data_IF_638620011809
#
_entry.id   IF_638620011809
#
_cell.length_a   1.000
_cell.length_b   1.000
_cell.length_c   1.000
_cell.angle_alpha   90.00
_cell.angle_beta   90.00
_cell.angle_gamma   90.00
#
_symmetry.space_group_name_H-M   'P 1'
#
loop_
_entity.id
_entity.type
_entity.pdbx_description
1 polymer ?
#
# COMPACT_ATOMS: atom_id res chain seq x y z
N UNK A 1 -77.20 25.08 70.50
CA UNK A 1 -76.79 26.94 70.87
C UNK A 1 -74.87 26.32 71.62
N UNK A 2 -74.00 27.52 70.74
CA UNK A 2 -72.71 27.63 70.81
C UNK A 2 -71.87 26.79 70.27
N UNK A 3 -71.52 26.75 68.95
CA UNK A 3 -70.55 28.04 68.36
C UNK A 3 -69.34 28.40 69.02
N UNK A 4 -68.25 27.70 68.18
CA UNK A 4 -66.64 28.73 67.66
C UNK A 4 -65.49 27.48 67.24
N UNK A 5 -65.47 27.86 66.02
CA UNK A 5 -63.88 28.35 65.61
C UNK A 5 -62.85 27.62 66.33
N UNK A 6 -61.76 27.14 65.02
CA UNK A 6 -61.71 27.45 63.30
C UNK A 6 -60.19 26.76 63.55
N UNK A 7 -59.80 26.97 62.52
CA UNK A 7 -58.78 27.20 61.71
C UNK A 7 -57.78 25.96 60.48
N UNK A 8 -57.44 27.03 59.39
CA UNK A 8 -57.03 26.72 57.92
C UNK A 8 -56.40 25.35 57.95
N UNK A 9 -56.56 24.70 56.86
CA UNK A 9 -55.70 24.18 56.08
C UNK A 9 -56.30 24.19 54.64
N UNK A 10 -55.19 24.87 54.01
CA UNK A 10 -55.96 25.30 52.29
C UNK A 10 -55.03 24.46 51.28
N UNK A 11 -56.51 24.44 50.74
CA UNK A 11 -56.83 24.08 49.20
C UNK A 11 -55.83 24.60 48.11
N UNK A 12 -54.98 23.84 47.36
CA UNK A 12 -54.40 24.29 46.39
C UNK A 12 -54.04 23.02 45.70
N UNK A 13 -55.04 22.55 44.63
CA UNK A 13 -54.64 21.72 43.88
C UNK A 13 -54.44 22.50 42.40
N UNK A 14 -53.33 21.99 41.44
CA UNK A 14 -52.86 22.22 40.07
C UNK A 14 -52.39 23.69 40.06
N UNK A 15 -51.23 23.99 39.49
CA UNK A 15 -50.99 23.36 38.14
C UNK A 15 -49.33 23.89 37.76
N UNK A 16 -49.51 23.24 37.06
CA UNK A 16 -47.99 22.88 35.81
C UNK A 16 -46.80 24.41 35.89
N UNK A 17 -45.82 23.50 36.23
CA UNK A 17 -44.75 24.15 35.31
C UNK A 17 -43.77 23.39 36.06
N UNK A 18 -42.86 22.23 34.86
CA UNK A 18 -41.81 21.71 34.91
C UNK A 18 -41.10 22.58 33.66
N UNK A 19 -40.26 23.71 34.03
CA UNK A 19 -40.07 24.88 32.95
C UNK A 19 -37.97 25.04 33.59
N UNK A 20 -37.38 24.75 32.56
CA UNK A 20 -36.25 24.42 32.69
C UNK A 20 -35.39 23.38 33.11
N UNK A 21 -35.56 22.34 32.73
CA UNK A 21 -34.15 21.47 32.39
C UNK A 21 -34.14 20.88 30.86
N UNK A 22 -33.53 22.15 30.16
CA UNK A 22 -33.55 22.29 28.67
C UNK A 22 -32.58 22.66 28.00
N UNK A 23 -31.77 22.99 28.60
CA UNK A 23 -30.50 23.41 27.84
C UNK A 23 -28.47 22.69 27.95
N UNK A 24 -28.75 22.03 28.38
CA UNK A 24 -27.70 21.48 29.10
C UNK A 24 -27.39 19.97 28.22
N UNK A 25 -27.85 19.18 27.50
CA UNK A 25 -27.59 18.25 26.67
C UNK A 25 -27.66 18.39 25.15
N UNK A 26 -28.26 19.73 24.75
CA UNK A 26 -28.10 19.56 23.16
C UNK A 26 -26.36 20.09 22.69
N UNK A 27 -25.99 20.88 23.46
CA UNK A 27 -24.70 20.75 23.29
C UNK A 27 -23.27 19.91 23.63
N UNK A 28 -23.89 18.39 24.21
CA UNK A 28 -22.66 17.45 24.95
C UNK A 28 -23.26 16.55 23.34
N UNK A 29 -24.89 16.52 23.29
CA UNK A 29 -24.77 15.50 21.45
C UNK A 29 -23.88 15.88 20.39
N UNK A 30 -24.29 17.64 20.20
CA UNK A 30 -23.60 18.48 19.43
C UNK A 30 -22.13 17.89 19.32
N UNK A 31 -21.69 17.95 20.56
CA UNK A 31 -20.24 17.99 20.38
C UNK A 31 -19.79 16.20 20.45
N UNK A 32 -20.47 15.37 20.51
CA UNK A 32 -19.99 13.83 20.46
C UNK A 32 -20.46 13.79 19.08
N UNK A 33 -21.49 14.17 18.43
CA UNK A 33 -21.47 14.39 16.81
C UNK A 33 -20.33 14.80 15.97
N UNK A 34 -19.91 15.87 16.50
CA UNK A 34 -18.73 16.81 16.15
C UNK A 34 -17.44 15.39 15.97
N UNK A 35 -17.70 15.14 17.38
CA UNK A 35 -16.20 14.18 17.41
C UNK A 35 -16.91 12.81 16.90
N UNK A 36 -17.58 12.16 16.46
CA UNK A 36 -18.35 11.35 15.76
C UNK A 36 -17.77 11.33 14.18
N UNK A 37 -18.32 12.90 13.36
CA UNK A 37 -17.28 13.29 12.46
C UNK A 37 -15.95 13.61 12.16
N UNK A 38 -15.24 13.43 13.01
CA UNK A 38 -13.77 14.02 12.94
C UNK A 38 -13.25 12.38 13.30
N UNK A 39 -14.22 11.46 13.78
CA UNK A 39 -13.33 10.47 14.06
C UNK A 39 -13.58 9.70 12.89
N UNK A 40 -14.92 9.97 12.41
CA UNK A 40 -14.86 9.11 10.89
C UNK A 40 -14.12 9.82 9.84
N UNK A 41 -13.95 11.25 10.07
CA UNK A 41 -12.73 11.86 8.48
C UNK A 41 -11.36 11.20 8.64
N UNK A 42 -10.83 11.30 10.43
CA UNK A 42 -9.37 10.91 10.81
C UNK A 42 -9.36 8.91 10.04
N UNK A 43 -10.51 8.25 10.42
CA UNK A 43 -10.17 6.92 9.70
C UNK A 43 -10.18 6.70 8.78
N UNK A 44 -10.68 7.32 7.67
CA UNK A 44 -10.95 7.83 6.25
C UNK A 44 -9.43 8.46 5.76
N UNK A 45 -8.85 9.00 6.34
CA UNK A 45 -7.64 9.93 6.11
C UNK A 45 -6.66 8.50 6.35
N UNK A 46 -6.78 7.61 7.80
CA UNK A 46 -5.78 7.01 7.71
C UNK A 46 -5.76 5.77 6.76
N UNK A 47 -7.00 5.16 6.38
CA UNK A 47 -6.96 4.57 5.13
C UNK A 47 -6.61 4.99 3.92
N UNK A 48 -6.48 5.52 3.84
CA UNK A 48 -6.13 6.54 2.28
C UNK A 48 -4.52 6.53 2.70
N UNK A 49 -3.67 6.94 3.32
CA UNK A 49 -2.38 6.76 3.94
C UNK A 49 -1.93 5.74 3.64
N UNK A 50 -2.63 4.56 4.42
CA UNK A 50 -2.50 2.97 4.46
C UNK A 50 -2.54 2.52 2.82
N UNK A 51 -3.21 2.79 2.31
CA UNK A 51 -3.05 2.38 0.72
C UNK A 51 -2.29 3.52 -0.17
N UNK A 52 -1.41 4.65 0.27
CA UNK A 52 -0.27 5.44 -0.20
C UNK A 52 0.95 4.46 0.41
N UNK A 53 1.11 3.79 1.34
CA UNK A 53 2.20 3.33 2.11
C UNK A 53 2.36 2.19 1.14
N UNK A 54 1.53 1.40 0.59
CA UNK A 54 1.20 -0.07 -0.14
C UNK A 54 1.79 0.19 -1.08
N UNK A 55 1.51 1.37 -1.97
CA UNK A 55 1.31 1.59 -3.15
C UNK A 55 3.25 1.97 -3.11
N UNK A 56 3.87 2.57 -2.62
CA UNK A 56 5.30 2.72 -2.15
C UNK A 56 5.82 2.21 -2.36
N UNK A 57 5.48 1.07 -1.23
CA UNK A 57 6.37 -0.30 -0.75
C UNK A 57 6.49 -1.08 -2.34
N UNK A 58 5.08 -1.16 -3.10
CA UNK A 58 5.50 -1.72 -4.16
C UNK A 58 6.05 -1.57 -5.20
N UNK A 59 6.35 0.15 -5.27
CA UNK A 59 6.75 0.82 -6.20
C UNK A 59 8.43 0.33 -5.96
N UNK A 60 8.62 0.55 -4.64
CA UNK A 60 10.51 -0.12 -4.05
C UNK A 60 10.76 -1.29 -4.41
N UNK A 61 9.76 -2.44 -4.31
CA UNK A 61 10.22 -3.86 -4.32
C UNK A 61 10.04 -3.74 -6.04
N UNK A 62 9.56 -3.30 -6.93
CA UNK A 62 9.76 -3.39 -7.85
C UNK A 62 10.89 -3.03 -8.30
N UNK A 63 11.71 -1.44 -7.85
CA UNK A 63 13.16 -1.24 -8.25
C UNK A 63 13.70 -2.23 -7.68
N UNK A 64 13.28 -2.43 -6.51
CA UNK A 64 15.04 -3.83 -5.56
C UNK A 64 14.81 -4.91 -6.62
N UNK A 65 13.81 -5.13 -7.48
CA UNK A 65 13.86 -6.76 -8.31
C UNK A 65 14.49 -6.02 -9.56
N UNK A 66 14.40 -5.05 -10.03
CA UNK A 66 15.11 -4.75 -11.30
C UNK A 66 16.22 -4.96 -10.95
N UNK A 67 16.88 -3.98 -9.76
CA UNK A 67 18.82 -4.38 -9.71
C UNK A 67 19.18 -5.45 -9.56
N UNK A 68 18.45 -6.34 -9.39
CA UNK A 68 18.22 -7.61 -8.43
C UNK A 68 18.70 -8.84 -9.97
N UNK A 69 18.05 -8.45 -11.04
CA UNK A 69 17.76 -9.50 -11.69
C UNK A 69 19.03 -8.63 -13.00
N UNK A 70 19.34 -7.16 -12.71
CA UNK A 70 20.60 -6.69 -13.34
C UNK A 70 21.78 -7.91 -13.01
N UNK A 71 22.02 -7.63 -11.64
CA UNK A 71 23.06 -7.80 -11.08
C UNK A 71 22.95 -9.73 -11.02
N UNK A 72 22.17 -10.42 -11.04
CA UNK A 72 22.11 -11.88 -11.72
C UNK A 72 22.72 -12.07 -12.40
N UNK A 73 22.20 -11.30 -13.80
CA UNK A 73 22.21 -11.32 -15.19
C UNK A 73 23.89 -10.91 -15.39
N UNK A 74 24.43 -9.76 -14.74
CA UNK A 74 25.69 -9.72 -14.80
C UNK A 74 26.61 -10.09 -14.44
N UNK A 75 26.61 -11.07 -13.05
CA UNK A 75 27.16 -11.96 -12.60
C UNK A 75 27.27 -13.33 -13.53
N UNK A 76 25.74 -14.03 -13.82
CA UNK A 76 25.89 -14.91 -14.82
C UNK A 76 26.89 -14.68 -15.86
N UNK A 77 26.76 -13.64 -16.54
CA UNK A 77 27.75 -13.77 -17.86
C UNK A 77 28.96 -13.73 -17.68
N UNK A 78 29.32 -12.79 -16.52
CA UNK A 78 31.10 -12.33 -16.00
C UNK A 78 31.19 -13.86 -15.50
N UNK A 79 30.81 -15.14 -15.00
CA UNK A 79 30.86 -16.33 -14.55
C UNK A 79 31.21 -16.87 -16.13
N UNK A 80 30.20 -17.01 -16.75
CA UNK A 80 30.24 -17.93 -18.29
C UNK A 80 31.56 -16.67 -19.02
N UNK A 81 32.03 -15.62 -18.79
CA UNK A 81 32.71 -15.19 -19.61
C UNK A 81 34.56 -15.40 -19.01
N UNK A 82 34.16 -15.84 -17.84
CA UNK A 82 35.67 -16.16 -17.13
C UNK A 82 36.14 -17.89 -17.43
N UNK A 83 34.77 -18.65 -17.15
CA UNK A 83 34.86 -20.13 -17.64
C UNK A 83 35.49 -20.32 -18.97
N UNK A 84 35.24 -19.37 -19.94
CA UNK A 84 35.67 -19.18 -21.48
C UNK A 84 37.13 -19.29 -21.42
N UNK A 85 37.39 -18.16 -20.51
CA UNK A 85 38.90 -17.26 -20.60
C UNK A 85 40.03 -18.16 -19.78
N UNK A 86 39.27 -19.10 -19.02
CA UNK A 86 40.29 -20.11 -18.31
C UNK A 86 40.54 -21.19 -19.35
N UNK A 87 39.24 -21.80 -20.16
CA UNK A 87 39.37 -22.99 -21.15
C UNK A 87 40.32 -22.30 -22.28
N UNK A 88 40.38 -21.13 -22.55
CA UNK A 88 41.46 -20.87 -23.95
C UNK A 88 42.93 -20.64 -23.29
N UNK A 89 42.66 -20.29 -21.69
CA UNK A 89 44.58 -19.87 -21.14
C UNK A 89 44.47 -21.32 -21.01
N UNK A 90 44.23 -22.37 -20.95
CA UNK A 90 44.47 -23.76 -20.76
C UNK A 90 44.70 -24.25 -22.10
N UNK A 91 44.03 -24.33 -23.20
CA UNK A 91 44.94 -24.41 -24.67
C UNK A 91 45.74 -23.56 -25.13
N UNK A 92 46.28 -22.63 -24.58
CA UNK A 92 47.02 -22.01 -24.78
C UNK A 92 46.81 -21.15 -25.97
N UNK A 93 45.30 -20.39 -26.29
CA UNK A 93 44.73 -20.12 -27.71
C UNK A 93 44.84 -18.64 -26.57
N UNK A 94 44.76 -17.69 -27.55
CA UNK A 94 45.26 -16.47 -27.70
C UNK A 94 43.38 -16.25 -26.92
N UNK A 95 42.90 -15.09 -26.12
CA UNK A 95 42.01 -14.85 -25.46
C UNK A 95 41.37 -13.58 -26.81
N UNK A 96 40.26 -13.65 -27.12
CA UNK A 96 39.85 -12.67 -28.50
C UNK A 96 39.16 -11.44 -27.37
N UNK A 97 39.72 -10.38 -28.08
CA UNK A 97 39.15 -8.72 -26.84
C UNK A 97 37.46 -8.32 -27.15
N UNK A 98 37.23 -9.41 -27.59
CA UNK A 98 35.63 -9.21 -27.98
C UNK A 98 34.74 -10.03 -26.76
N UNK A 99 35.51 -10.44 -26.10
CA UNK A 99 35.19 -11.37 -24.80
C UNK A 99 35.02 -10.17 -23.90
N UNK A 100 34.36 -9.20 -24.06
CA UNK A 100 34.23 -8.02 -22.84
C UNK A 100 32.85 -8.42 -22.62
N UNK A 101 32.19 -8.04 -21.49
CA UNK A 101 30.43 -8.32 -20.91
C UNK A 101 29.96 -6.96 -21.42
N UNK A 102 29.37 -6.91 -22.85
CA UNK A 102 28.65 -6.52 -23.36
C UNK A 102 27.28 -5.88 -22.53
N UNK A 103 27.12 -4.42 -22.14
CA UNK A 103 25.92 -4.05 -21.31
C UNK A 103 24.72 -4.81 -21.88
N UNK A 104 24.59 -5.62 -20.79
CA UNK A 104 23.08 -5.91 -20.53
C UNK A 104 22.27 -5.36 -20.46
N UNK A 105 21.18 -4.43 -21.32
CA UNK A 105 19.99 -3.97 -20.93
C UNK A 105 18.77 -4.80 -20.33
N UNK A 106 18.41 -4.77 -19.02
CA UNK A 106 17.12 -5.31 -18.79
C UNK A 106 16.15 -4.33 -19.99
N UNK A 107 15.43 -5.03 -21.06
CA UNK A 107 14.05 -4.16 -21.60
C UNK A 107 13.09 -4.83 -20.84
N UNK A 108 12.13 -3.85 -19.90
CA UNK A 108 10.78 -4.28 -19.41
C UNK A 108 10.05 -3.05 -20.43
N UNK A 109 9.09 -4.32 -21.06
CA UNK A 109 8.23 -4.07 -21.68
C UNK A 109 6.91 -3.02 -21.00
N UNK A 110 6.71 -2.14 -21.61
CA UNK A 110 6.47 -0.71 -21.28
C UNK A 110 5.28 -0.06 -22.20
N UNK A 111 3.82 -0.08 -22.40
CA UNK A 111 2.96 0.39 -22.41
C UNK A 111 2.89 1.79 -22.28
N UNK A 112 2.92 2.84 -23.69
CA UNK A 112 3.89 3.74 -23.66
C UNK A 112 2.63 4.84 -23.24
N UNK A 113 2.39 5.81 -22.33
CA UNK A 113 1.15 6.85 -22.24
C UNK A 113 0.58 6.40 -20.88
N UNK A 114 0.63 5.30 -19.89
CA UNK A 114 -0.58 5.09 -19.45
C UNK A 114 0.74 3.93 -17.77
N UNK A 115 0.56 5.11 -16.98
CA UNK A 115 1.41 4.55 -15.55
C UNK A 115 1.09 3.13 -15.08
N UNK A 116 1.50 1.87 -14.89
CA UNK A 116 1.25 0.71 -14.79
C UNK A 116 0.37 0.98 -13.61
N UNK A 117 -0.68 -0.25 -13.72
CA UNK A 117 -1.24 -0.25 -12.38
C UNK A 117 -0.95 -0.88 -11.48
N UNK A 118 -1.51 -0.98 -9.98
CA UNK A 118 -0.95 -1.37 -9.01
C UNK A 118 -0.73 -3.17 -9.19
N UNK A 119 -1.80 -3.47 -10.01
CA UNK A 119 -2.16 -4.91 -10.25
C UNK A 119 -1.03 -5.22 -11.41
N UNK A 120 -0.50 -4.63 -12.52
CA UNK A 120 -0.08 -4.60 -13.71
C UNK A 120 1.52 -4.62 -12.88
N UNK A 121 2.06 -4.01 -11.95
CA UNK A 121 3.32 -3.57 -11.43
C UNK A 121 3.48 -5.21 -10.41
N UNK A 122 2.26 -5.62 -9.43
CA UNK A 122 2.87 -6.56 -8.68
C UNK A 122 2.84 -7.96 -10.17
N UNK A 123 2.35 -8.12 -10.87
CA UNK A 123 2.38 -8.94 -11.94
C UNK A 123 4.09 -8.90 -12.46
N UNK A 124 4.79 -7.57 -12.66
CA UNK A 124 6.25 -6.99 -12.98
C UNK A 124 6.67 -7.68 -11.93
N UNK A 125 6.32 -7.32 -10.71
CA UNK A 125 7.34 -7.87 -9.53
C UNK A 125 7.52 -9.64 -9.71
N UNK A 126 6.46 -10.37 -9.82
CA UNK A 126 6.25 -11.06 -9.74
C UNK A 126 7.11 -12.34 -11.22
N UNK A 127 7.46 -11.29 -12.02
CA UNK A 127 8.80 -11.82 -13.26
C UNK A 127 9.45 -11.68 -12.95
N UNK A 128 10.17 -10.97 -12.41
CA UNK A 128 11.17 -10.05 -11.73
C UNK A 128 11.73 -10.89 -10.78
N UNK A 129 10.99 -11.23 -9.84
CA UNK A 129 11.25 -12.49 -8.66
C UNK A 129 11.97 -14.00 -9.03
N UNK A 130 10.54 -14.20 -10.52
CA UNK A 130 11.48 -15.16 -11.20
C UNK A 130 12.05 -15.40 -12.08
N UNK A 131 13.05 -14.50 -12.44
CA UNK A 131 14.22 -14.12 -13.42
C UNK A 131 15.17 -14.00 -12.56
N UNK A 132 14.79 -13.21 -11.13
CA UNK A 132 16.41 -13.26 -9.98
C UNK A 132 16.58 -14.16 -9.35
N UNK A 133 15.68 -15.56 -9.28
CA UNK A 133 16.07 -16.36 -8.95
C UNK A 133 15.89 -17.63 -10.21
N UNK A 134 16.21 -17.81 -10.92
CA UNK A 134 16.47 -18.40 -12.25
C UNK A 134 15.30 -19.26 -12.85
N UNK A 135 14.19 -18.89 -12.16
CA UNK A 135 12.93 -19.96 -12.25
C UNK A 135 12.71 -20.46 -13.51
N UNK A 136 11.98 -21.12 -13.84
CA UNK A 136 11.90 -21.96 -15.47
C UNK A 136 10.31 -21.39 -15.91
N UNK A 137 9.67 -20.79 -14.67
CA UNK A 137 8.50 -19.96 -15.05
C UNK A 137 8.28 -18.46 -15.42
N UNK A 138 9.84 -18.17 -15.59
CA UNK A 138 9.79 -16.50 -15.82
C UNK A 138 9.65 -16.07 -16.88
N UNK A 139 9.90 -17.05 -18.57
CA UNK A 139 8.90 -17.02 -19.67
C UNK A 139 7.46 -16.65 -19.75
N UNK A 140 7.09 -17.73 -19.32
CA UNK A 140 5.44 -18.07 -18.83
C UNK A 140 4.72 -16.82 -18.11
N UNK A 141 5.60 -16.71 -16.83
CA UNK A 141 4.66 -14.93 -16.18
C UNK A 141 5.29 -13.81 -17.60
N UNK A 142 6.24 -13.96 -18.04
CA UNK A 142 6.64 -12.34 -18.81
C UNK A 142 5.18 -12.48 -19.92
N UNK A 143 5.15 -13.77 -20.89
CA UNK A 143 4.37 -13.75 -21.96
C UNK A 143 2.97 -13.74 -21.21
N UNK A 144 2.63 -13.85 -20.04
CA UNK A 144 1.65 -14.04 -19.43
C UNK A 144 1.05 -12.64 -19.13
N UNK A 145 2.24 -11.64 -18.95
CA UNK A 145 1.95 -9.75 -18.28
C UNK A 145 1.80 -9.04 -20.07
N UNK A 146 2.62 -9.47 -20.81
CA UNK A 146 2.42 -9.12 -22.24
C UNK A 146 1.10 -9.50 -23.23
N UNK A 147 0.40 -10.51 -22.85
CA UNK A 147 -0.87 -10.73 -23.72
C UNK A 147 -2.06 -10.67 -22.98
N UNK A 148 -1.97 -9.88 -21.67
CA UNK A 148 -2.86 -9.48 -20.90
C UNK A 148 -3.05 -7.77 -21.45
#
# INVERSE_FOLDING_TARGET
>A
MNFAEGLHGTEGSSDLKDDESNTCDTGFDANAKEVEIMSTLLLDQLNERDELVNSIQLKNRFISFVHRVEEVSKSSREGRINTIRGILKSLHVPVPATLSPHPSTLVIPYIPGAIPTDEQLEALCRCLEAMASNSRLAPTLLAKYICS
#
